data_IF_215963464558
#
_entry.id   IF_215963464558
#
_cell.length_a   1.000
_cell.length_b   1.000
_cell.length_c   1.000
_cell.angle_alpha   90.00
_cell.angle_beta   90.00
_cell.angle_gamma   90.00
#
_symmetry.space_group_name_H-M   'P 1'
#
loop_
_entity.id
_entity.type
_entity.pdbx_description
1 polymer ?
#
# COMPACT_ATOMS: atom_id res chain seq x y z
N UNK A 1 36.78 -53.41 -72.13
CA UNK A 1 37.24 -54.38 -71.41
C UNK A 1 36.72 -54.21 -69.66
N UNK A 2 36.41 -55.25 -69.43
CA UNK A 2 36.18 -55.93 -67.98
C UNK A 2 35.90 -54.68 -66.47
N UNK A 3 35.01 -54.83 -65.89
CA UNK A 3 34.04 -56.28 -65.38
C UNK A 3 32.96 -55.54 -64.42
N UNK A 4 31.80 -55.98 -64.40
CA UNK A 4 30.96 -56.06 -63.08
C UNK A 4 31.47 -56.36 -61.72
N UNK A 5 30.51 -55.71 -61.15
CA UNK A 5 30.28 -56.43 -59.67
C UNK A 5 28.62 -55.54 -58.78
N UNK A 6 28.10 -56.42 -59.00
CA UNK A 6 26.90 -56.46 -58.02
C UNK A 6 27.90 -57.00 -56.61
N UNK A 7 26.86 -55.94 -55.61
CA UNK A 7 26.56 -55.51 -54.40
C UNK A 7 25.35 -54.87 -53.68
N UNK A 8 24.22 -55.81 -53.38
CA UNK A 8 23.43 -56.14 -52.27
C UNK A 8 23.36 -54.92 -51.65
N UNK A 9 22.12 -54.39 -51.82
CA UNK A 9 21.24 -53.64 -50.78
C UNK A 9 21.36 -54.28 -49.43
N UNK A 10 22.04 -53.48 -48.57
CA UNK A 10 20.99 -53.49 -47.02
C UNK A 10 20.02 -52.14 -46.54
N UNK A 11 18.67 -52.81 -46.37
CA UNK A 11 17.80 -51.83 -46.00
C UNK A 11 17.89 -51.53 -44.32
N UNK A 12 18.28 -50.43 -43.85
CA UNK A 12 18.64 -50.12 -42.51
C UNK A 12 17.01 -49.59 -42.22
N UNK A 13 16.24 -50.35 -42.00
CA UNK A 13 15.03 -49.40 -41.45
C UNK A 13 15.75 -48.77 -40.23
N UNK A 14 15.65 -47.45 -39.95
CA UNK A 14 16.21 -47.38 -38.53
C UNK A 14 14.84 -46.34 -38.15
N UNK A 15 14.52 -47.27 -36.45
CA UNK A 15 13.11 -46.61 -36.21
C UNK A 15 13.52 -45.46 -35.46
N UNK A 16 13.14 -44.23 -35.79
CA UNK A 16 13.45 -43.23 -34.68
C UNK A 16 12.18 -42.85 -33.52
N UNK A 17 12.34 -43.52 -33.00
CA UNK A 17 12.05 -43.45 -31.64
C UNK A 17 12.05 -41.82 -31.50
N UNK A 18 11.13 -41.03 -31.72
CA UNK A 18 11.15 -39.67 -31.40
C UNK A 18 11.06 -39.75 -29.97
N UNK A 19 11.30 -39.03 -28.40
CA UNK A 19 11.25 -39.02 -27.11
C UNK A 19 10.04 -37.68 -26.90
N UNK A 20 8.90 -38.21 -26.98
CA UNK A 20 7.52 -37.70 -26.27
C UNK A 20 8.08 -36.84 -24.93
N UNK A 21 8.59 -36.04 -25.00
CA UNK A 21 8.89 -34.68 -23.71
C UNK A 21 7.18 -34.67 -23.10
N UNK A 22 6.89 -35.46 -22.22
CA UNK A 22 5.80 -34.86 -21.81
C UNK A 22 5.82 -33.77 -21.15
N UNK A 23 5.34 -32.44 -21.00
CA UNK A 23 5.27 -31.63 -20.37
C UNK A 23 4.89 -31.19 -19.71
N UNK A 24 5.23 -31.56 -18.66
CA UNK A 24 4.38 -31.61 -17.13
C UNK A 24 3.63 -29.94 -16.91
N UNK A 25 2.24 -30.11 -17.22
CA UNK A 25 1.69 -28.31 -17.41
C UNK A 25 1.97 -27.97 -15.84
N UNK A 26 3.03 -27.13 -15.53
CA UNK A 26 2.88 -26.52 -14.13
C UNK A 26 1.68 -26.05 -13.61
N UNK A 27 0.85 -26.14 -12.79
CA UNK A 27 -0.18 -25.56 -12.46
C UNK A 27 0.13 -24.57 -11.68
N UNK A 28 0.37 -23.00 -12.77
CA UNK A 28 0.63 -21.99 -11.91
C UNK A 28 -0.37 -21.88 -10.60
N UNK A 29 -0.01 -22.07 -9.56
CA UNK A 29 -1.08 -21.54 -8.50
C UNK A 29 -1.20 -20.48 -8.48
N UNK A 30 -2.52 -20.23 -8.18
CA UNK A 30 -3.36 -18.80 -8.29
C UNK A 30 -2.31 -17.94 -7.35
N UNK A 31 -1.72 -16.82 -7.34
CA UNK A 31 -0.97 -16.50 -6.35
C UNK A 31 -1.88 -15.56 -5.23
N UNK A 32 -1.68 -16.05 -3.86
CA UNK A 32 -3.09 -15.53 -3.27
C UNK A 32 -3.23 -14.09 -3.63
N UNK A 33 -4.60 -13.82 -3.35
CA UNK A 33 -4.98 -12.35 -4.29
C UNK A 33 -4.08 -11.74 -3.22
N UNK A 34 -3.86 -10.47 -3.81
CA UNK A 34 -2.64 -9.74 -3.25
C UNK A 34 -2.90 -9.02 -1.61
N UNK A 35 -3.33 -9.52 -0.61
CA UNK A 35 -3.70 -8.64 0.52
C UNK A 35 -2.79 -7.67 1.01
N UNK A 36 -2.82 -6.93 -0.03
CA UNK A 36 -2.38 -5.21 -0.01
C UNK A 36 -1.01 -5.19 -0.27
N UNK A 37 -0.66 -3.81 -0.53
CA UNK A 37 0.74 -3.84 -0.83
C UNK A 37 1.81 -3.72 -0.32
N UNK A 38 3.37 -3.86 -0.67
CA UNK A 38 4.75 -3.85 0.42
C UNK A 38 4.94 -2.92 1.11
N UNK A 39 3.94 -1.86 0.92
CA UNK A 39 3.67 -0.55 2.09
C UNK A 39 2.72 -0.83 2.76
N UNK A 40 1.61 -1.02 2.97
CA UNK A 40 0.88 -1.72 3.47
C UNK A 40 1.07 -2.37 4.81
N UNK A 41 2.06 -3.84 3.95
CA UNK A 41 2.39 -4.70 5.07
C UNK A 41 3.85 -4.07 6.04
N UNK A 42 4.06 -3.11 5.24
CA UNK A 42 5.11 -2.48 6.19
C UNK A 42 4.73 -1.55 7.73
N UNK A 43 3.62 -0.87 7.45
CA UNK A 43 2.24 0.09 7.98
C UNK A 43 2.13 -1.28 8.96
N UNK A 44 2.51 -2.46 9.13
CA UNK A 44 1.62 -3.33 10.27
C UNK A 44 -0.10 -3.28 9.38
N UNK A 45 -0.43 -3.72 8.33
CA UNK A 45 -1.74 -3.95 7.64
C UNK A 45 -2.84 -3.26 8.84
N UNK A 46 -3.73 -3.82 8.73
CA UNK A 46 -5.09 -3.18 9.84
C UNK A 46 -4.99 -2.68 10.77
N UNK A 47 -4.15 -4.11 11.87
CA UNK A 47 -3.91 -4.03 13.11
C UNK A 47 -2.39 -2.85 13.27
N UNK A 48 -1.64 -2.43 12.47
CA UNK A 48 -1.01 -1.64 12.43
C UNK A 48 -1.08 -0.06 12.70
N UNK A 49 -1.99 -0.38 11.50
CA UNK A 49 -2.77 0.85 11.07
C UNK A 49 -3.68 1.45 12.30
N UNK A 50 -4.06 0.77 13.31
CA UNK A 50 -5.11 1.09 14.48
C UNK A 50 -4.22 1.31 15.81
N UNK A 51 -3.06 0.93 15.73
CA UNK A 51 -2.25 1.38 16.58
C UNK A 51 -1.60 2.51 16.42
N UNK A 52 -1.00 2.62 14.77
CA UNK A 52 -0.59 4.32 14.48
C UNK A 52 -1.62 5.19 14.71
N UNK A 53 -2.93 4.64 14.45
CA UNK A 53 -4.04 5.81 14.74
C UNK A 53 -4.25 6.06 15.74
N UNK A 54 -4.35 5.28 17.20
CA UNK A 54 -4.57 5.79 18.15
C UNK A 54 -3.07 5.95 18.89
N UNK A 55 -2.13 5.92 19.10
CA UNK A 55 -1.37 7.27 19.49
C UNK A 55 -1.34 8.50 18.67
N UNK A 56 -1.44 8.68 17.33
CA UNK A 56 -1.54 9.52 16.64
C UNK A 56 -2.84 10.54 17.32
N UNK A 57 -3.27 10.10 17.47
CA UNK A 57 -4.79 10.52 17.96
C UNK A 57 -4.53 11.13 19.45
N UNK A 58 -4.19 10.11 20.21
CA UNK A 58 -3.43 10.29 21.36
C UNK A 58 -2.71 12.03 21.74
N UNK A 59 -1.60 12.11 20.57
CA UNK A 59 -0.94 12.82 20.23
C UNK A 59 -1.37 14.07 19.98
N UNK A 60 -2.13 13.84 19.19
CA UNK A 60 -3.17 15.68 18.81
C UNK A 60 -3.72 16.14 19.56
N UNK A 61 -4.30 15.39 20.58
CA UNK A 61 -4.78 15.90 21.34
C UNK A 61 -4.45 16.65 22.64
N UNK A 62 -3.11 15.75 22.80
CA UNK A 62 -2.27 16.43 23.81
C UNK A 62 -1.30 17.59 23.25
N UNK A 63 -1.44 17.73 21.94
CA UNK A 63 -0.40 18.76 21.35
C UNK A 63 -1.19 20.13 21.29
N UNK A 64 -0.45 21.36 21.81
CA UNK A 64 -1.16 22.77 22.13
C UNK A 64 -1.78 23.44 20.55
N UNK A 65 -1.09 22.71 19.73
CA UNK A 65 -1.35 23.61 18.20
C UNK A 65 -2.59 23.12 17.78
N UNK A 66 -2.77 21.51 17.59
CA UNK A 66 -3.55 20.56 16.75
C UNK A 66 -4.74 20.04 18.39
N UNK A 67 -4.63 20.41 19.50
CA UNK A 67 -6.02 19.82 20.11
C UNK A 67 -6.85 20.51 20.49
N UNK A 68 -6.92 21.97 19.90
CA UNK A 68 -8.30 22.40 20.04
C UNK A 68 -9.28 22.35 18.91
N UNK A 69 -8.62 21.24 17.90
CA UNK A 69 -9.61 21.06 16.61
C UNK A 69 -10.19 19.43 17.05
N UNK A 70 -9.14 18.37 18.08
CA UNK A 70 -9.79 17.34 18.12
C UNK A 70 -10.12 17.03 19.53
N UNK A 71 -9.96 17.61 20.35
CA UNK A 71 -10.51 17.94 21.94
C UNK A 71 -12.04 17.31 21.57
N UNK A 72 -12.62 18.68 21.10
CA UNK A 72 -13.91 18.71 21.10
C UNK A 72 -14.45 17.36 20.13
N UNK A 73 -14.00 16.78 19.70
CA UNK A 73 -14.60 16.05 17.85
C UNK A 73 -14.97 14.58 18.45
N UNK A 74 -15.76 13.91 17.82
CA UNK A 74 -16.12 12.39 17.65
C UNK A 74 -14.51 11.66 17.43
N UNK A 75 -13.74 11.60 18.35
CA UNK A 75 -11.75 10.82 18.44
C UNK A 75 -12.12 9.42 17.57
N UNK A 76 -13.48 8.73 18.36
CA UNK A 76 -13.57 7.14 18.23
C UNK A 76 -14.15 7.33 16.22
N UNK A 77 -14.95 8.51 15.69
CA UNK A 77 -15.47 7.82 14.47
C UNK A 77 -14.22 8.46 13.47
N UNK A 78 -13.28 9.56 13.98
CA UNK A 78 -12.19 9.75 13.16
C UNK A 78 -11.43 9.01 13.13
N UNK A 79 -11.29 8.54 14.30
CA UNK A 79 -10.20 7.05 14.19
C UNK A 79 -10.16 6.34 13.16
N UNK A 80 -11.75 5.50 12.70
CA UNK A 80 -12.14 4.71 11.80
C UNK A 80 -11.84 4.84 10.99
N UNK A 81 -12.13 6.36 10.37
CA UNK A 81 -11.93 7.37 9.13
C UNK A 81 -10.43 7.24 8.50
N UNK A 82 -9.75 7.85 9.64
CA UNK A 82 -7.85 7.54 8.86
C UNK A 82 -7.51 6.29 8.79
N UNK A 83 -8.22 5.12 9.39
CA UNK A 83 -7.73 3.77 9.31
C UNK A 83 -7.93 3.36 8.05
N UNK A 84 -9.11 3.71 7.80
CA UNK A 84 -9.66 3.56 6.10
C UNK A 84 -9.05 3.78 4.55
N UNK A 85 -8.80 5.10 5.08
CA UNK A 85 -7.82 6.29 4.84
C UNK A 85 -6.32 6.23 4.92
N UNK A 86 -5.85 5.78 5.56
CA UNK A 86 -4.64 5.62 5.14
C UNK A 86 -4.34 3.80 4.76
N UNK A 87 -5.29 3.30 4.90
CA UNK A 87 -5.18 1.60 4.30
C UNK A 87 -5.33 1.85 3.20
N UNK A 88 -6.39 2.31 2.32
CA UNK A 88 -6.99 2.54 1.07
C UNK A 88 -5.14 3.29 0.75
N UNK A 89 -5.19 4.79 1.07
CA UNK A 89 -3.48 5.64 0.53
C UNK A 89 -2.28 4.41 0.44
N UNK A 90 -2.11 3.39 1.29
CA UNK A 90 -1.18 2.86 1.18
C UNK A 90 -1.50 1.31 0.41
N UNK A 91 -2.22 1.41 -0.46
CA UNK A 91 -2.80 0.02 -1.18
C UNK A 91 -3.36 -1.29 -0.24
N UNK A 92 -3.62 -1.03 0.66
CA UNK A 92 -4.23 -2.17 1.35
C UNK A 92 -5.84 -2.21 0.53
N UNK A 93 -6.86 -3.41 1.74
CA UNK A 93 -7.91 -4.24 0.81
C UNK A 93 -8.71 -2.68 1.68
N UNK A 94 -8.80 -1.72 1.93
CA UNK A 94 -9.98 -1.12 2.81
C UNK A 94 -10.38 -0.24 1.32
N UNK A 95 -11.38 0.47 1.53
CA UNK A 95 -12.07 1.25 1.10
C UNK A 95 -12.84 2.27 2.37
N UNK A 96 -12.11 3.70 1.38
CA UNK A 96 -12.54 5.37 2.40
C UNK A 96 -13.69 5.66 1.47
N UNK A 97 -14.97 5.53 2.35
CA UNK A 97 -16.19 5.78 2.40
C UNK A 97 -16.93 7.27 3.02
N UNK A 98 -15.72 7.65 3.82
CA UNK A 98 -15.31 8.97 4.46
C UNK A 98 -16.39 9.82 3.55
N UNK A 99 -16.65 11.24 3.90
CA UNK A 99 -16.20 12.69 3.13
C UNK A 99 -15.00 13.38 2.90
N UNK A 100 -15.12 13.48 1.61
CA UNK A 100 -13.87 14.42 1.07
C UNK A 100 -13.23 15.57 2.00
N UNK A 101 -11.85 15.77 1.76
CA UNK A 101 -11.44 16.21 2.60
C UNK A 101 -11.78 17.95 2.77
N UNK A 102 -12.27 18.53 1.70
CA UNK A 102 -12.57 19.96 1.65
C UNK A 102 -14.24 20.00 2.60
N UNK A 103 -15.09 18.82 2.37
CA UNK A 103 -16.09 18.69 3.21
C UNK A 103 -16.06 18.58 4.88
N UNK A 104 -14.75 17.65 4.56
CA UNK A 104 -14.82 17.35 6.14
C UNK A 104 -14.10 18.57 7.10
N UNK A 105 -13.64 19.37 6.78
CA UNK A 105 -12.70 20.31 7.28
C UNK A 105 -13.19 21.46 6.83
N UNK A 106 -14.34 21.86 5.81
CA UNK A 106 -14.66 23.34 5.28
C UNK A 106 -15.31 24.29 7.06
N UNK A 107 -15.17 23.66 7.93
CA UNK A 107 -15.66 25.17 8.94
C UNK A 107 -14.97 25.04 10.11
N UNK A 108 -13.60 24.40 10.21
CA UNK A 108 -12.49 23.80 10.98
C UNK A 108 -11.31 24.88 10.80
N UNK A 109 -11.54 26.06 10.41
CA UNK A 109 -10.65 27.29 9.86
C UNK A 109 -9.22 26.80 10.56
N UNK A 110 -9.05 25.73 9.87
CA UNK A 110 -7.07 24.97 9.56
C UNK A 110 -6.77 26.08 8.74
N UNK A 111 -5.72 26.63 9.53
CA UNK A 111 -4.55 27.07 9.17
C UNK A 111 -3.10 26.11 8.56
N UNK A 112 -2.45 26.89 7.68
CA UNK A 112 -0.91 26.35 7.41
C UNK A 112 -0.19 25.56 8.15
N UNK A 113 -0.21 26.66 9.17
CA UNK A 113 0.56 26.21 10.57
C UNK A 113 0.08 24.47 11.38
N UNK A 114 -1.57 25.14 11.50
CA UNK A 114 -1.94 23.90 11.90
C UNK A 114 -1.78 22.27 11.36
N UNK A 115 -2.06 22.17 9.91
CA UNK A 115 -1.61 21.40 9.42
C UNK A 115 -0.14 21.03 9.05
N UNK A 116 0.64 21.62 8.55
CA UNK A 116 1.60 21.21 9.27
C UNK A 116 2.32 20.49 10.61
N UNK A 117 1.51 20.87 12.09
CA UNK A 117 2.09 20.90 13.07
C UNK A 117 0.88 19.12 13.34
N UNK A 118 -0.22 19.26 12.43
CA UNK A 118 -0.36 17.28 12.41
C UNK A 118 0.53 16.94 11.57
N UNK A 119 1.58 17.50 10.43
CA UNK A 119 2.06 16.28 9.56
C UNK A 119 3.20 15.77 10.24
N UNK A 120 3.89 16.63 11.74
CA UNK A 120 4.80 16.88 12.97
C UNK A 120 4.31 15.73 13.21
N UNK A 121 3.23 15.47 14.06
CA UNK A 121 2.34 14.90 15.24
C UNK A 121 2.43 13.39 14.53
N UNK A 122 2.27 13.60 13.47
CA UNK A 122 1.77 11.98 12.31
C UNK A 122 3.07 11.12 12.21
N UNK A 123 4.87 12.44 11.59
CA UNK A 123 5.96 11.63 12.01
C UNK A 123 6.37 11.20 12.85
N UNK A 124 6.01 12.23 14.56
CA UNK A 124 6.65 11.51 15.92
C UNK A 124 5.41 10.17 15.90
N UNK A 125 4.04 9.67 15.57
CA UNK A 125 3.64 8.62 15.97
C UNK A 125 3.93 7.32 14.97
N UNK A 126 4.48 8.03 13.73
CA UNK A 126 5.27 6.69 12.86
C UNK A 126 6.62 6.53 13.37
N UNK A 127 7.17 7.35 13.96
CA UNK A 127 8.84 7.29 14.63
C UNK A 127 8.27 6.07 15.81
N UNK A 128 7.67 6.45 16.46
CA UNK A 128 7.59 5.77 17.94
C UNK A 128 6.57 4.27 17.57
N UNK A 129 6.12 3.80 16.58
CA UNK A 129 6.27 2.72 16.07
C UNK A 129 6.96 1.81 15.39
N UNK A 130 8.05 2.71 15.13
CA UNK A 130 9.50 2.03 14.46
C UNK A 130 9.59 1.93 12.74
N UNK A 131 8.62 2.47 12.12
CA UNK A 131 8.77 2.63 10.73
C UNK A 131 9.34 3.50 10.13
N UNK A 132 10.27 2.87 9.05
CA UNK A 132 11.54 3.01 8.58
C UNK A 132 11.10 4.44 7.50
N UNK A 133 11.78 5.61 7.91
CA UNK A 133 11.95 6.87 7.43
C UNK A 133 11.67 6.97 5.79
N UNK A 134 11.76 5.97 5.40
CA UNK A 134 11.63 6.01 3.39
C UNK A 134 9.92 5.30 3.54
N UNK A 135 9.35 4.36 4.37
CA UNK A 135 8.07 4.23 4.57
C UNK A 135 7.21 5.59 4.90
N UNK A 136 7.74 6.22 5.72
CA UNK A 136 6.71 7.36 6.02
C UNK A 136 6.40 8.43 4.91
N UNK A 137 7.97 8.94 4.36
CA UNK A 137 8.11 9.48 3.25
C UNK A 137 6.82 8.96 2.10
N UNK A 138 6.66 7.65 1.48
CA UNK A 138 5.91 7.51 0.79
C UNK A 138 4.50 7.38 1.44
N UNK A 139 4.37 7.48 2.44
CA UNK A 139 3.06 7.53 3.23
C UNK A 139 2.58 9.34 2.79
N UNK A 140 3.72 9.97 3.68
CA UNK A 140 3.39 11.36 3.29
C UNK A 140 3.18 11.75 2.73
N UNK A 141 4.00 11.69 1.12
CA UNK A 141 3.81 12.04 -0.43
C UNK A 141 2.61 11.81 -1.08
N UNK A 142 1.28 10.55 -0.02
CA UNK A 142 0.30 10.59 -0.93
C UNK A 142 -1.05 10.97 -0.22
N UNK A 143 -0.83 12.01 0.84
CA UNK A 143 -1.38 12.36 2.16
C UNK A 143 -1.32 13.86 1.82
N UNK A 144 -0.08 14.28 0.83
CA UNK A 144 0.15 15.65 0.46
C UNK A 144 -0.76 16.54 -0.17
N UNK A 145 -0.74 15.59 -1.12
CA UNK A 145 -1.82 16.56 -2.66
C UNK A 145 -3.57 17.34 -1.80
N UNK A 146 -3.65 16.36 -0.43
CA UNK A 146 -4.97 16.98 0.43
C UNK A 146 -4.71 17.96 0.85
N UNK A 147 -3.47 18.56 1.62
CA UNK A 147 -3.12 20.19 1.99
C UNK A 147 -4.26 20.71 1.20
N UNK A 148 -4.27 21.35 0.20
CA UNK A 148 -5.37 22.25 -0.73
C UNK A 148 -6.62 22.16 -0.22
N UNK A 149 -7.07 20.94 0.16
CA UNK A 149 -8.40 20.60 0.74
C UNK A 149 -8.61 21.03 2.02
N UNK A 150 -7.50 20.52 2.57
CA UNK A 150 -7.81 20.75 4.67
C UNK A 150 -7.16 22.09 4.55
N UNK A 151 -6.64 22.96 4.41
CA UNK A 151 -6.73 24.26 4.92
C UNK A 151 -7.63 25.44 4.57
N UNK A 152 -8.62 26.16 5.52
CA UNK A 152 -9.31 26.61 4.97
C UNK A 152 -9.55 28.17 4.93
N UNK A 153 -8.52 28.67 6.24
CA UNK A 153 -7.81 29.89 6.24
C UNK A 153 -6.73 30.22 4.77
N UNK A 154 -7.03 31.23 4.08
CA UNK A 154 -5.98 31.44 3.20
C UNK A 154 -5.34 32.79 3.53
N UNK A 155 -4.15 32.34 4.14
CA UNK A 155 -2.96 33.83 4.44
C UNK A 155 -3.45 34.85 2.84
#
# INVERSE_FOLDING_TARGET
>A
MHKSRLALALLVCSLLTTPTFAQTAATVGAAPAAMGSPLYTTFGEKPGLVKLVDDFMARLVADSRTGPHFKPADQKHIKAQLVDQICAALGGPCVYEGADMKTSHSNLDITKADFNALVEVLQLAMEAQGIAFGAQNQLLAKLAPMHRDVITVKD
#
